data_IF_753200769832
#
_entry.id   IF_753200769832
#
_cell.length_a   1.000
_cell.length_b   1.000
_cell.length_c   1.000
_cell.angle_alpha   90.00
_cell.angle_beta   90.00
_cell.angle_gamma   90.00
#
_symmetry.space_group_name_H-M   'P 1'
#
loop_
_entity.id
_entity.type
_entity.pdbx_description
1 polymer ?
#
# COMPACT_ATOMS: atom_id res chain seq x y z
N UNK A 1 -12.83 -1.46 -6.66
CA UNK A 1 -12.66 0.04 -7.28
C UNK A 1 -11.28 -0.08 -8.46
N UNK A 2 -11.21 0.36 -9.18
CA UNK A 2 -9.98 0.61 -10.70
C UNK A 2 -9.82 2.06 -10.34
N UNK A 3 -8.48 2.37 -10.13
CA UNK A 3 -7.84 3.53 -10.58
C UNK A 3 -6.76 3.63 -11.63
N UNK A 4 -6.45 3.69 -13.08
CA UNK A 4 -5.54 3.33 -13.80
C UNK A 4 -5.17 4.43 -15.26
N UNK A 5 -4.14 4.21 -15.31
CA UNK A 5 -3.33 5.15 -15.97
C UNK A 5 -2.24 4.63 -17.16
N UNK A 6 -1.67 5.23 -18.03
CA UNK A 6 -0.96 4.66 -18.55
C UNK A 6 0.63 3.85 -18.03
N UNK A 7 0.66 4.48 -16.79
CA UNK A 7 1.98 4.13 -15.85
C UNK A 7 2.08 2.86 -14.55
N UNK A 8 0.34 3.68 -14.45
CA UNK A 8 0.54 2.25 -13.52
C UNK A 8 -1.33 2.37 -12.85
N UNK A 9 -1.14 1.19 -11.98
CA UNK A 9 -2.89 0.53 -11.71
C UNK A 9 -2.97 0.56 -9.76
N UNK A 10 -4.14 0.96 -9.77
CA UNK A 10 -4.82 0.39 -8.19
C UNK A 10 -5.94 0.12 -8.12
N UNK A 11 -5.70 -1.59 -7.64
CA UNK A 11 -7.16 -2.12 -7.67
C UNK A 11 -7.42 -2.62 -6.40
N UNK A 12 -8.39 -2.45 -6.01
CA UNK A 12 -9.39 -2.78 -4.81
C UNK A 12 -10.39 -3.80 -5.09
N UNK A 13 -9.92 -5.14 -4.78
CA UNK A 13 -10.29 -6.55 -5.12
C UNK A 13 -11.34 -6.47 -3.23
N UNK A 14 -12.58 -6.69 -3.82
CA UNK A 14 -13.55 -6.27 -3.03
C UNK A 14 -13.57 -7.68 -2.18
N UNK A 15 -13.25 -8.59 -2.68
CA UNK A 15 -13.17 -10.36 -2.05
C UNK A 15 -12.47 -10.27 -0.73
N UNK A 16 -11.46 -9.21 -0.63
CA UNK A 16 -10.38 -10.04 -0.07
C UNK A 16 -9.90 -8.69 0.84
N UNK A 17 -10.30 -7.69 0.91
CA UNK A 17 -9.73 -6.12 1.36
C UNK A 17 -8.48 -6.27 0.83
N UNK A 18 -8.73 -6.64 -0.54
CA UNK A 18 -6.56 -6.55 -1.20
C UNK A 18 -6.50 -5.07 -1.72
N UNK A 19 -5.33 -4.53 -1.59
CA UNK A 19 -5.52 -3.34 -2.72
C UNK A 19 -4.02 -3.67 -3.15
N UNK A 20 -4.16 -3.62 -4.81
CA UNK A 20 -2.85 -4.06 -5.76
C UNK A 20 -2.68 -2.68 -5.83
N UNK A 21 -1.01 -2.83 -6.05
CA UNK A 21 -0.13 -1.30 -6.68
C UNK A 21 0.54 -2.09 -7.83
N UNK A 22 0.60 -1.72 -8.90
CA UNK A 22 1.03 -2.54 -9.99
C UNK A 22 1.57 -1.09 -10.65
N UNK A 23 2.85 -1.03 -11.92
CA UNK A 23 3.63 -0.55 -12.37
C UNK A 23 4.67 1.05 -11.83
N UNK A 24 4.29 2.09 -12.08
CA UNK A 24 5.20 3.42 -11.61
C UNK A 24 4.49 4.47 -10.66
N UNK A 25 4.84 4.59 -9.52
CA UNK A 25 4.26 5.96 -9.58
C UNK A 25 5.47 7.08 -9.10
N UNK A 26 5.05 7.65 -10.31
CA UNK A 26 5.99 8.65 -10.79
C UNK A 26 5.54 10.53 -10.20
N UNK A 27 4.05 10.16 -9.49
CA UNK A 27 3.57 11.26 -9.10
C UNK A 27 4.20 12.55 -8.50
N UNK A 28 3.67 14.28 -9.27
CA UNK A 28 4.83 14.82 -8.51
C UNK A 28 4.74 15.37 -7.35
N UNK A 29 3.44 15.21 -6.83
CA UNK A 29 2.80 15.74 -5.12
C UNK A 29 1.60 15.04 -4.31
N UNK A 30 1.34 15.52 -3.62
CA UNK A 30 0.46 14.87 -2.50
C UNK A 30 -0.98 15.11 -3.07
N UNK A 31 -1.55 16.14 -3.92
CA UNK A 31 -2.56 16.32 -4.81
C UNK A 31 -2.49 15.13 -5.74
N UNK A 32 -1.71 14.75 -6.35
CA UNK A 32 -1.73 13.55 -7.01
C UNK A 32 -1.95 12.11 -6.47
N UNK A 33 -1.74 12.16 -5.65
CA UNK A 33 -2.33 10.80 -4.66
C UNK A 33 -3.50 10.71 -4.25
N UNK A 34 -4.30 11.94 -4.11
CA UNK A 34 -5.40 12.11 -3.07
C UNK A 34 -6.13 10.84 -3.88
N UNK A 35 -6.52 10.26 -5.18
CA UNK A 35 -7.39 9.39 -5.41
C UNK A 35 -6.71 7.60 -4.24
N UNK A 36 -5.61 8.08 -4.51
CA UNK A 36 -5.11 6.65 -3.38
C UNK A 36 -5.34 6.70 -2.10
N UNK A 37 -4.84 7.78 -1.69
CA UNK A 37 -5.42 8.28 -0.25
C UNK A 37 -6.90 8.12 -0.07
N UNK A 38 -7.69 8.51 -0.78
CA UNK A 38 -9.25 8.20 -0.50
C UNK A 38 -9.76 6.56 -0.30
N UNK A 39 -8.64 5.63 -1.50
CA UNK A 39 -9.52 4.51 -1.34
C UNK A 39 -8.46 3.87 -0.55
N UNK A 40 -7.39 4.24 0.37
CA UNK A 40 -6.88 3.75 1.85
C UNK A 40 -8.15 3.85 2.38
N UNK A 41 -8.54 5.11 2.46
CA UNK A 41 -9.66 5.97 3.71
C UNK A 41 -10.44 5.16 3.67
N UNK A 42 -10.84 4.73 2.61
CA UNK A 42 -12.41 3.98 2.82
C UNK A 42 -12.03 2.83 2.74
N UNK A 43 -10.93 1.94 2.21
CA UNK A 43 -10.62 0.25 3.21
C UNK A 43 -10.62 0.36 4.56
N UNK A 44 -9.83 1.24 5.28
CA UNK A 44 -9.76 1.18 6.57
C UNK A 44 -11.20 1.51 7.19
N UNK A 45 -11.92 2.49 6.82
CA UNK A 45 -13.11 2.50 7.45
C UNK A 45 -14.52 1.44 7.11
N UNK A 46 -14.18 0.51 5.76
CA UNK A 46 -15.20 -0.36 5.98
C UNK A 46 -15.09 -1.17 6.94
N UNK A 47 -14.47 -1.40 8.50
CA UNK A 47 -14.45 -2.46 9.37
C UNK A 47 -13.39 -3.26 8.95
N UNK A 48 -13.02 -3.88 8.40
CA UNK A 48 -12.69 -5.04 7.91
C UNK A 48 -11.51 -5.71 8.86
N UNK A 49 -11.14 -7.01 8.99
CA UNK A 49 -10.40 -7.66 10.18
C UNK A 49 -8.90 -7.67 9.53
N UNK A 50 -8.98 -7.17 8.21
CA UNK A 50 -8.01 -8.15 7.45
C UNK A 50 -7.49 -7.13 6.42
N UNK A 51 -6.54 -6.49 5.87
CA UNK A 51 -6.13 -5.64 5.00
C UNK A 51 -4.76 -6.23 4.30
N UNK A 52 -5.01 -6.45 3.05
CA UNK A 52 -3.52 -6.99 2.35
C UNK A 52 -2.96 -6.11 1.39
N UNK A 53 -2.12 -5.45 1.26
CA UNK A 53 -1.40 -4.49 0.43
C UNK A 53 -0.17 -5.26 -0.60
N UNK A 54 -0.78 -5.98 -1.71
CA UNK A 54 0.20 -6.01 -2.60
C UNK A 54 1.01 -4.91 -3.88
N UNK A 55 2.29 -5.47 -3.53
CA UNK A 55 2.80 -4.69 -3.65
C UNK A 55 4.12 -5.14 -5.15
N UNK A 56 4.07 -6.53 -5.28
CA UNK A 56 4.79 -6.77 -6.15
C UNK A 56 4.99 -6.84 -7.33
N UNK A 57 4.51 -5.97 -8.23
CA UNK A 57 4.22 -5.58 -9.27
C UNK A 57 4.28 -3.95 -9.37
N UNK A 58 5.12 -3.32 -8.19
CA UNK A 58 4.84 -2.35 -8.16
C UNK A 58 6.27 -1.80 -8.64
N UNK A 59 6.84 -1.65 -9.98
CA UNK A 59 8.37 -1.54 -10.15
C UNK A 59 8.80 -0.16 -9.67
N UNK A 60 8.31 1.20 -9.19
CA UNK A 60 8.47 2.45 -9.07
C UNK A 60 7.86 2.84 -7.87
N UNK A 61 8.56 3.37 -7.19
CA UNK A 61 7.40 4.44 -6.14
C UNK A 61 8.56 5.67 -5.68
N UNK A 62 7.84 6.71 -5.69
CA UNK A 62 8.68 8.23 -5.37
C UNK A 62 8.91 8.00 -4.11
N UNK A 63 9.45 9.31 -3.18
CA UNK A 63 9.65 9.41 -1.90
C UNK A 63 8.20 9.92 -1.05
N UNK A 64 7.29 10.79 -1.85
CA UNK A 64 5.91 11.21 -1.81
C UNK A 64 4.96 9.85 -1.76
N UNK A 65 5.32 8.76 -2.28
CA UNK A 65 4.62 7.87 -2.59
C UNK A 65 4.77 6.67 -1.45
N UNK A 66 6.17 6.40 -1.02
CA UNK A 66 6.52 5.92 0.65
C UNK A 66 6.10 6.72 1.76
N UNK A 67 6.11 7.81 1.50
CA UNK A 67 4.90 8.50 3.10
C UNK A 67 3.87 8.38 2.73
N UNK A 68 3.06 8.33 1.71
CA UNK A 68 1.70 7.47 1.82
C UNK A 68 1.31 6.50 2.33
N UNK A 69 2.33 5.30 1.86
CA UNK A 69 2.45 4.10 2.00
C UNK A 69 2.68 3.99 3.96
N UNK A 70 3.87 5.11 4.49
CA UNK A 70 3.74 5.14 5.70
C UNK A 70 2.65 5.44 6.62
N UNK A 71 2.10 6.60 5.90
CA UNK A 71 0.36 7.11 6.91
C UNK A 71 -0.55 6.21 6.90
N UNK A 72 -0.47 5.59 5.68
CA UNK A 72 -1.62 3.97 5.84
C UNK A 72 -1.55 2.93 6.53
N UNK A 73 -0.03 2.91 6.55
CA UNK A 73 0.26 1.48 7.43
C UNK A 73 -0.07 2.04 9.12
N UNK A 74 0.32 4.09 9.71
CA UNK A 74 0.45 4.21 10.60
C UNK A 74 -1.18 4.23 10.96
N UNK A 75 -2.01 4.67 9.90
CA UNK A 75 -3.68 4.78 10.32
C UNK A 75 -3.88 2.78 10.55
N UNK A 76 -3.42 2.25 9.86
CA UNK A 76 -4.33 0.91 10.52
C UNK A 76 -3.69 0.34 11.52
N UNK A 77 -2.75 0.93 11.73
CA UNK A 77 -2.05 0.18 13.51
C UNK A 77 -3.46 1.15 14.46
N UNK A 78 -3.38 2.55 14.53
CA UNK A 78 -4.07 3.30 14.85
C UNK A 78 -5.82 2.28 15.17
N UNK A 79 -6.12 1.78 14.21
CA UNK A 79 -7.18 1.02 14.38
C UNK A 79 -7.26 -0.24 15.60
N UNK A 80 -5.81 -0.52 15.51
CA UNK A 80 -5.89 -1.60 16.79
C UNK A 80 -6.43 -3.17 16.22
N UNK A 81 -7.36 -3.11 15.76
CA UNK A 81 -8.49 -4.87 15.26
C UNK A 81 -8.38 -5.04 14.17
N UNK A 82 -7.05 -4.51 12.66
CA UNK A 82 -6.73 -4.49 11.45
C UNK A 82 -5.41 -5.20 11.70
N UNK A 83 -5.54 -6.51 11.03
CA UNK A 83 -4.11 -7.12 10.88
C UNK A 83 -3.98 -6.70 9.08
N UNK A 84 -2.78 -6.61 8.86
CA UNK A 84 -1.92 -6.19 7.54
C UNK A 84 -1.19 -6.94 7.41
N UNK A 85 -1.02 -7.28 6.07
CA UNK A 85 -0.52 -7.88 5.29
C UNK A 85 0.32 -7.09 3.97
N UNK A 86 1.51 -7.47 4.18
CA UNK A 86 2.33 -6.43 3.09
C UNK A 86 3.04 -7.38 1.96
N UNK A 87 2.79 -7.54 1.09
CA UNK A 87 3.22 -8.40 -0.17
C UNK A 87 4.33 -7.74 -0.91
N UNK A 88 5.54 -8.26 -1.06
CA UNK A 88 6.51 -7.52 -1.77
C UNK A 88 7.09 -8.19 -2.76
N UNK A 89 8.31 -7.86 -3.74
CA UNK A 89 9.11 -9.08 -4.73
C UNK A 89 10.64 -8.36 -4.44
N UNK A 90 11.38 -9.64 -4.02
CA UNK A 90 12.90 -9.44 -3.49
C UNK A 90 13.91 -8.62 -4.93
N UNK A 91 12.75 -8.94 -6.65
CA UNK A 91 12.92 -8.20 -7.64
C UNK A 91 13.35 -6.68 -7.71
N UNK A 92 12.45 -6.05 -6.48
CA UNK A 92 12.52 -4.57 -6.69
C UNK A 92 13.33 -4.24 -5.93
N UNK A 93 14.20 -3.35 -5.93
CA UNK A 93 14.88 -2.92 -5.22
C UNK A 93 14.77 -1.61 -4.29
N UNK A 94 13.46 -0.92 -4.47
CA UNK A 94 13.40 -0.08 -3.63
C UNK A 94 12.16 -0.93 -2.47
N UNK A 95 12.15 -2.17 -2.53
CA UNK A 95 11.03 -2.72 -1.50
C UNK A 95 11.95 -2.93 -0.62
N UNK A 96 12.99 -3.74 -0.55
CA UNK A 96 13.54 -4.30 0.47
C UNK A 96 14.02 -3.74 1.83
N UNK A 97 14.49 -2.30 2.00
CA UNK A 97 14.77 -1.58 2.87
C UNK A 97 13.13 -0.85 3.10
N UNK A 98 12.53 -0.39 2.21
CA UNK A 98 11.47 1.11 2.47
C UNK A 98 10.15 -0.11 3.30
N UNK A 99 9.63 -1.45 2.89
CA UNK A 99 8.92 -2.47 3.52
C UNK A 99 9.26 -2.98 4.87
N UNK A 100 10.66 -3.07 5.15
CA UNK A 100 11.12 -3.32 6.24
C UNK A 100 10.88 -1.82 7.41
N UNK A 101 11.23 -0.48 6.35
CA UNK A 101 10.54 0.18 7.07
C UNK A 101 8.93 0.12 7.92
N UNK A 102 8.30 0.11 6.49
CA UNK A 102 6.56 -0.27 7.34
C UNK A 102 6.69 -1.54 8.06
N UNK A 103 7.60 -2.50 8.67
CA UNK A 103 7.29 -3.39 9.29
C UNK A 103 7.77 -2.52 10.78
N UNK A 104 8.50 -1.44 10.76
CA UNK A 104 9.12 -0.70 11.84
C UNK A 104 8.24 -0.22 12.55
N UNK A 105 7.39 0.49 11.73
CA UNK A 105 6.15 1.04 11.91
C UNK A 105 4.87 0.43 12.61
N UNK A 106 4.48 -0.73 12.22
CA UNK A 106 3.75 -1.58 12.59
C UNK A 106 4.65 -2.94 13.04
N UNK A 107 4.65 -3.25 13.89
CA UNK A 107 5.22 -4.15 14.27
C UNK A 107 4.52 -5.51 14.02
N UNK A 108 3.20 -5.54 14.16
CA UNK A 108 2.36 -6.81 13.94
C UNK A 108 1.88 -6.82 12.10
N UNK A 109 2.51 -5.87 11.14
CA UNK A 109 2.45 -5.91 9.65
C UNK A 109 2.98 -7.62 9.67
N UNK A 110 2.80 -7.91 8.68
CA UNK A 110 3.24 -9.15 8.54
C UNK A 110 3.67 -9.01 6.81
N UNK A 111 5.19 -9.03 7.06
CA UNK A 111 5.76 -8.97 5.25
C UNK A 111 6.00 -9.96 5.00
N UNK A 112 5.22 -10.41 3.46
CA UNK A 112 5.33 -11.76 2.64
C UNK A 112 6.19 -11.01 1.76
N UNK A 113 7.74 -12.11 0.98
CA UNK A 113 8.03 -11.91 0.02
C UNK A 113 8.21 -12.90 -1.04
N UNK A 114 7.53 -12.49 -2.79
CA UNK A 114 8.05 -13.67 -3.50
C UNK A 114 9.41 -13.65 -4.13
#
# INVERSE_FOLDING_TARGET
MEIKTDSYRVIQADENSTIKLEGALRLSGMEEYAPIVDLFNQVVDSSVEKITLDLRELEFLNSSGINVLSKFVIKIRQKQNIQMIVQGSQKVAWQGKSLKNLQRLMPTLQLKWE
#
